data_IF_682399663579
#
_entry.id   IF_682399663579
#
_cell.length_a   1.000
_cell.length_b   1.000
_cell.length_c   1.000
_cell.angle_alpha   90.00
_cell.angle_beta   90.00
_cell.angle_gamma   90.00
#
_symmetry.space_group_name_H-M   'P 1'
#
loop_
_entity.id
_entity.type
_entity.pdbx_description
1 polymer ?
#
# COMPACT_ATOMS: atom_id res chain seq x y z
N UNK A 1 -4.55 1.03 20.52
CA UNK A 1 -3.22 1.78 20.41
C UNK A 1 -2.96 1.46 18.59
N UNK A 2 -4.05 0.70 18.32
CA UNK A 2 -4.58 0.00 16.90
C UNK A 2 -4.77 1.38 15.98
N UNK A 3 -5.64 2.81 16.31
CA UNK A 3 -5.59 3.76 15.49
C UNK A 3 -4.42 4.82 15.28
N UNK A 4 -3.70 4.81 16.31
CA UNK A 4 -2.47 5.70 15.99
C UNK A 4 -1.62 4.32 14.85
N UNK A 5 -1.26 3.53 15.23
CA UNK A 5 -0.50 2.70 14.21
C UNK A 5 -1.47 2.77 12.91
N UNK A 6 -2.28 2.75 12.70
CA UNK A 6 -3.21 3.20 11.28
C UNK A 6 -3.02 4.35 10.78
N UNK A 7 -2.84 5.65 11.44
CA UNK A 7 -2.63 6.62 10.89
C UNK A 7 -1.25 6.73 10.52
N UNK A 8 -0.27 6.42 11.10
CA UNK A 8 1.12 6.31 10.99
C UNK A 8 1.41 5.18 9.94
N UNK A 9 0.47 4.55 9.53
CA UNK A 9 0.95 3.72 8.35
C UNK A 9 0.42 4.50 7.05
N UNK A 10 -0.84 4.55 7.50
CA UNK A 10 -1.55 5.51 5.89
C UNK A 10 -0.78 6.66 5.78
N UNK A 11 -0.25 7.09 6.87
CA UNK A 11 0.82 8.39 6.10
C UNK A 11 2.12 8.22 5.39
N UNK A 12 2.28 7.05 6.34
CA UNK A 12 4.13 6.53 5.83
C UNK A 12 3.79 5.83 4.48
N UNK A 13 2.71 4.68 4.13
CA UNK A 13 2.65 4.62 2.47
C UNK A 13 2.22 5.50 1.69
N UNK A 14 1.62 6.68 2.60
CA UNK A 14 1.21 8.13 1.40
C UNK A 14 2.66 8.53 1.04
N UNK A 15 4.14 8.65 1.90
CA UNK A 15 4.69 8.73 1.23
C UNK A 15 5.65 7.61 0.53
N UNK A 16 5.83 6.56 0.72
CA UNK A 16 6.06 5.60 0.02
C UNK A 16 5.76 5.88 -1.26
N UNK A 17 4.42 5.75 -1.42
CA UNK A 17 3.58 6.49 -2.80
C UNK A 17 4.19 7.62 -3.65
N UNK A 18 4.64 8.60 -2.99
CA UNK A 18 5.00 9.48 -3.76
C UNK A 18 6.43 9.23 -4.12
N UNK A 19 6.91 9.03 -2.82
CA UNK A 19 8.45 8.98 -3.83
C UNK A 19 8.92 7.64 -4.29
N UNK A 20 8.12 6.59 -4.80
CA UNK A 20 7.93 5.44 -5.39
C UNK A 20 7.58 6.38 -6.99
N UNK A 21 6.80 6.79 -7.19
CA UNK A 21 6.49 7.83 -8.05
C UNK A 21 7.63 8.65 -8.51
N UNK A 22 8.46 9.41 -8.00
CA UNK A 22 9.58 10.28 -8.14
C UNK A 22 10.57 9.37 -8.73
N UNK A 23 10.72 8.17 -8.26
CA UNK A 23 11.89 7.25 -8.54
C UNK A 23 11.50 6.48 -9.82
N UNK A 24 10.49 6.11 -9.78
CA UNK A 24 10.30 5.36 -11.37
C UNK A 24 9.74 6.65 -12.14
N UNK A 25 9.64 7.79 -12.22
CA UNK A 25 9.12 8.51 -13.41
C UNK A 25 10.52 8.65 -14.54
N UNK A 26 11.48 8.40 -14.53
CA UNK A 26 12.68 7.78 -15.78
C UNK A 26 11.87 6.35 -16.86
N UNK A 27 11.37 7.61 -17.89
CA UNK A 27 10.81 6.45 -18.76
C UNK A 27 12.02 5.57 -19.62
N UNK A 28 12.94 6.45 -19.46
CA UNK A 28 14.10 5.31 -20.10
C UNK A 28 14.50 4.16 -19.36
N UNK A 29 14.25 3.95 -17.87
CA UNK A 29 14.51 2.80 -17.04
C UNK A 29 13.73 1.94 -17.11
N UNK A 30 13.39 0.62 -18.13
CA UNK A 30 12.03 -0.25 -18.27
C UNK A 30 12.69 -0.88 -17.00
N UNK A 31 12.98 -0.69 -16.04
CA UNK A 31 13.75 -1.93 -15.36
C UNK A 31 13.58 -1.27 -13.47
N UNK A 32 12.97 0.43 -13.75
CA UNK A 32 13.09 1.11 -12.28
C UNK A 32 12.03 0.05 -11.22
N UNK A 33 10.82 -0.20 -11.65
CA UNK A 33 10.14 -1.06 -10.88
C UNK A 33 10.47 -2.31 -10.17
N UNK A 34 11.14 -3.07 -11.02
CA UNK A 34 12.14 -4.77 -10.16
C UNK A 34 13.48 -3.59 -9.18
N UNK A 35 13.71 -2.25 -9.54
CA UNK A 35 15.07 -1.25 -8.71
C UNK A 35 14.14 -1.58 -7.42
N UNK A 36 12.68 -0.73 -7.35
CA UNK A 36 12.04 -0.33 -6.56
C UNK A 36 12.07 -1.74 -5.51
N UNK A 37 11.39 -2.78 -6.04
CA UNK A 37 11.39 -3.90 -5.21
C UNK A 37 12.92 -4.00 -4.48
N UNK A 38 14.18 -3.87 -5.42
CA UNK A 38 15.35 -4.07 -4.32
C UNK A 38 15.52 -3.25 -3.49
N UNK A 39 15.11 -1.88 -3.63
CA UNK A 39 15.02 -0.77 -2.96
C UNK A 39 14.68 -1.58 -1.20
N UNK A 40 13.31 -1.67 -1.73
CA UNK A 40 12.12 -2.28 -0.44
C UNK A 40 12.98 -3.30 0.49
N UNK A 41 13.23 -4.21 -0.42
CA UNK A 41 13.98 -5.64 0.24
C UNK A 41 15.05 -5.69 1.11
N UNK A 42 15.82 -4.97 0.48
CA UNK A 42 17.05 -3.86 1.35
C UNK A 42 16.87 -3.04 2.27
N UNK A 43 16.07 -2.46 2.16
CA UNK A 43 15.24 -1.38 3.62
C UNK A 43 15.07 -2.60 4.73
N UNK A 44 13.80 -3.37 4.49
CA UNK A 44 13.25 -4.37 5.26
C UNK A 44 14.17 -5.23 5.53
N UNK A 45 15.08 -5.82 4.70
CA UNK A 45 16.13 -6.83 4.97
C UNK A 45 17.24 -6.07 6.10
N UNK A 46 17.83 -4.87 5.63
CA UNK A 46 18.13 -4.29 7.15
C UNK A 46 17.63 -4.12 8.74
N UNK A 47 15.95 -3.85 8.58
CA UNK A 47 15.29 -3.76 9.37
C UNK A 47 15.15 -4.98 10.04
N UNK A 48 14.73 -6.12 9.31
CA UNK A 48 14.76 -7.45 9.97
C UNK A 48 15.99 -7.80 10.55
N UNK A 49 17.54 -7.67 9.99
CA UNK A 49 18.27 -7.91 10.52
C UNK A 49 18.75 -6.95 11.68
N UNK A 50 18.39 -5.95 11.84
CA UNK A 50 18.35 -5.12 13.17
C UNK A 50 17.62 -5.57 13.97
N UNK A 51 16.61 -5.83 13.77
CA UNK A 51 15.70 -6.38 15.14
C UNK A 51 15.41 -7.69 15.50
N UNK A 52 16.44 -9.10 14.57
CA UNK A 52 17.13 -10.05 15.28
C UNK A 52 18.44 -9.46 15.86
N UNK A 53 19.29 -8.94 15.68
CA UNK A 53 20.60 -8.39 15.76
C UNK A 53 20.61 -7.92 17.21
N UNK A 54 19.76 -6.78 17.05
CA UNK A 54 19.71 -5.90 18.34
C UNK A 54 18.57 -5.46 19.29
N UNK A 55 17.10 -6.02 18.46
CA UNK A 55 16.00 -6.35 18.87
C UNK A 55 15.58 -7.31 19.63
N UNK A 56 16.60 -8.66 19.50
CA UNK A 56 16.17 -9.81 20.01
C UNK A 56 15.15 -10.62 19.47
N UNK A 57 14.56 -10.02 18.54
CA UNK A 57 13.36 -10.92 18.21
C UNK A 57 13.98 -12.54 17.14
N UNK A 58 13.27 -13.53 17.72
CA UNK A 58 13.57 -14.77 17.50
C UNK A 58 12.78 -14.93 16.48
N UNK A 59 13.43 -15.30 15.25
CA UNK A 59 12.65 -15.78 14.37
C UNK A 59 12.54 -17.32 13.53
N UNK A 60 11.78 -17.94 14.27
CA UNK A 60 12.07 -19.46 14.02
C UNK A 60 11.73 -20.12 11.79
N UNK A 61 12.53 -21.34 12.20
CA UNK A 61 11.80 -21.55 10.62
C UNK A 61 10.27 -21.85 10.46
N UNK A 62 9.40 -22.34 11.73
CA UNK A 62 8.02 -22.47 11.88
C UNK A 62 7.11 -21.00 11.82
N UNK A 63 7.74 -19.85 12.18
CA UNK A 63 7.24 -18.75 12.14
C UNK A 63 7.07 -18.32 10.70
N UNK A 64 8.49 -17.94 9.59
CA UNK A 64 8.17 -17.94 8.73
C UNK A 64 7.55 -18.69 8.04
N UNK A 65 7.65 -19.95 7.93
CA UNK A 65 6.23 -20.95 7.13
C UNK A 65 5.01 -20.75 7.55
N UNK A 66 4.62 -20.25 8.68
CA UNK A 66 3.23 -20.02 8.79
C UNK A 66 2.86 -18.10 8.48
N UNK A 67 4.12 -17.49 8.47
CA UNK A 67 3.39 -16.15 7.81
C UNK A 67 3.89 -16.38 6.17
N UNK A 68 4.12 -17.24 5.57
CA UNK A 68 4.56 -17.24 4.27
C UNK A 68 3.63 -17.24 3.18
N UNK A 69 1.89 -18.01 3.33
CA UNK A 69 0.99 -17.40 2.82
C UNK A 69 0.71 -16.45 2.83
N UNK A 70 0.52 -15.52 4.08
CA UNK A 70 0.61 -13.91 4.39
C UNK A 70 1.51 -13.25 3.05
N UNK A 71 2.64 -13.45 3.23
CA UNK A 71 3.58 -12.70 2.52
C UNK A 71 3.76 -12.61 0.90
N UNK A 72 3.23 -13.98 0.62
CA UNK A 72 2.61 -14.70 -0.66
C UNK A 72 1.57 -13.82 -1.43
N UNK A 73 0.38 -14.29 -0.05
CA UNK A 73 -0.35 -12.94 -0.88
C UNK A 73 0.07 -11.62 -1.62
N UNK A 74 0.35 -10.74 -0.33
CA UNK A 74 0.94 -9.57 -0.50
C UNK A 74 2.30 -9.41 -1.64
N UNK A 75 2.96 -10.39 -1.50
CA UNK A 75 4.07 -10.31 -2.80
C UNK A 75 3.40 -10.21 -4.31
N UNK A 76 2.36 -11.51 -4.90
CA UNK A 76 1.70 -11.57 -5.41
C UNK A 76 0.94 -10.45 -6.16
N UNK A 77 0.04 -9.51 -4.93
CA UNK A 77 -0.91 -8.40 -5.51
C UNK A 77 -0.02 -7.43 -6.07
N UNK A 78 1.48 -7.51 -5.04
CA UNK A 78 2.07 -6.09 -5.47
C UNK A 78 2.97 -6.46 -6.62
N UNK A 79 2.92 -7.93 -7.25
CA UNK A 79 3.41 -8.31 -8.37
C UNK A 79 2.75 -7.53 -9.59
N UNK A 80 1.50 -7.84 -9.55
CA UNK A 80 0.15 -8.01 -10.53
C UNK A 80 -0.06 -6.07 -10.32
N UNK A 81 -0.14 -5.32 -9.06
CA UNK A 81 -0.12 -4.12 -8.84
C UNK A 81 1.26 -3.30 -9.80
N UNK A 82 2.58 -3.96 -9.94
CA UNK A 82 3.67 -3.18 -10.68
C UNK A 82 3.55 -3.73 -12.28
N UNK A 83 2.73 -4.71 -12.30
CA UNK A 83 2.52 -5.06 -13.99
C UNK A 83 1.11 -4.26 -14.33
N UNK A 84 0.47 -4.37 -13.65
CA UNK A 84 -0.88 -3.12 -13.79
C UNK A 84 -0.45 -1.70 -14.30
N UNK A 85 0.36 -1.33 -13.30
CA UNK A 85 1.29 0.09 -13.84
C UNK A 85 1.67 0.30 -15.04
N UNK A 86 1.64 -0.73 -15.77
CA UNK A 86 2.49 -0.46 -17.70
C UNK A 86 1.23 -0.33 -18.52
N UNK A 87 0.25 -0.70 -17.98
CA UNK A 87 -1.52 -1.01 -18.87
C UNK A 87 -2.15 0.55 -18.21
N UNK A 88 -2.04 0.77 -16.95
CA UNK A 88 -3.19 1.74 -16.52
C UNK A 88 -2.53 3.07 -15.85
N UNK A 89 -2.90 3.99 -15.41
CA UNK A 89 -2.50 5.02 -15.13
C UNK A 89 -2.85 5.01 -13.60
N UNK A 90 -1.79 5.43 -12.87
CA UNK A 90 -1.79 5.31 -11.56
C UNK A 90 -3.21 5.99 -10.74
N UNK A 91 -3.31 6.95 -11.08
CA UNK A 91 -4.29 7.72 -11.29
C UNK A 91 -6.00 6.79 -10.71
N UNK A 92 -6.06 6.20 -11.73
CA UNK A 92 -7.16 4.95 -11.78
C UNK A 92 -6.95 3.75 -10.66
N UNK A 93 -5.55 3.33 -10.54
CA UNK A 93 -5.30 2.22 -10.24
C UNK A 93 -5.20 2.20 -8.68
N UNK A 94 -4.23 3.20 -8.26
CA UNK A 94 -4.38 3.19 -6.92
C UNK A 94 -5.76 3.44 -6.14
N UNK A 95 -6.52 3.80 -6.18
CA UNK A 95 -8.17 3.61 -5.88
C UNK A 95 -8.69 2.32 -5.95
N UNK A 96 -8.74 1.54 -7.22
CA UNK A 96 -9.35 0.05 -6.23
C UNK A 96 -8.84 -0.25 -6.31
N UNK A 97 -6.88 -0.15 -6.55
CA UNK A 97 -6.30 -1.24 -5.51
C UNK A 97 -6.47 -1.40 -3.84
N UNK A 98 -6.83 0.29 -3.21
CA UNK A 98 -6.89 0.85 -2.08
C UNK A 98 -8.46 0.39 -1.38
N UNK A 99 -9.13 0.16 -2.42
CA UNK A 99 -10.68 -0.23 -2.32
C UNK A 99 -10.06 -1.52 -1.07
N UNK A 100 -9.07 -1.92 -1.34
CA UNK A 100 -9.01 -3.60 -0.58
C UNK A 100 -9.63 -3.41 1.03
N UNK A 101 -9.62 -2.05 1.77
CA UNK A 101 -10.03 -1.91 3.38
C UNK A 101 -11.30 -2.23 3.60
N UNK A 102 -11.98 -1.57 2.15
CA UNK A 102 -13.48 -1.57 2.16
C UNK A 102 -14.31 -3.36 2.27
N UNK A 103 -13.25 -4.16 1.25
CA UNK A 103 -13.23 -5.43 1.69
C UNK A 103 -13.24 -6.57 2.64
N UNK A 104 -12.37 -5.91 3.53
CA UNK A 104 -11.48 -6.37 4.93
C UNK A 104 -12.59 -6.01 5.57
N UNK A 105 -13.12 -4.50 5.73
CA UNK A 105 -14.43 -4.49 6.81
C UNK A 105 -15.27 -5.35 6.28
N UNK A 106 -15.81 -5.34 5.34
CA UNK A 106 -17.17 -6.41 4.89
C UNK A 106 -16.79 -7.73 5.15
N UNK A 107 -15.67 -8.57 5.16
CA UNK A 107 -15.58 -9.73 5.46
C UNK A 107 -14.83 -9.79 7.47
N UNK A 108 -14.55 -9.11 7.76
CA UNK A 108 -14.68 -8.80 9.26
C UNK A 108 -16.09 -8.81 9.90
N UNK A 109 -17.12 -7.87 9.24
CA UNK A 109 -18.47 -7.96 10.08
C UNK A 109 -18.56 -9.83 9.91
N UNK A 110 -19.18 -10.12 8.13
CA UNK A 110 -19.99 -10.93 8.07
C UNK A 110 -18.73 -12.48 8.99
N UNK A 111 -17.58 -12.56 9.19
CA UNK A 111 -16.96 -13.06 10.22
C UNK A 111 -17.21 -12.75 11.59
N UNK A 112 -17.92 -12.06 11.68
CA UNK A 112 -18.61 -11.89 13.55
C UNK A 112 -18.18 -10.57 14.19
N UNK A 113 -17.35 -9.85 13.83
CA UNK A 113 -17.08 -8.58 14.38
C UNK A 113 -18.29 -7.76 14.31
N UNK A 114 -18.67 -7.22 15.37
CA UNK A 114 -19.48 -5.82 15.73
C UNK A 114 -19.11 -4.54 15.86
N UNK A 115 -19.57 -3.79 15.57
CA UNK A 115 -19.17 -2.32 15.71
C UNK A 115 -20.66 -1.28 16.30
N UNK A 116 -20.11 -0.38 16.67
CA UNK A 116 -21.07 0.75 17.48
C UNK A 116 -21.46 1.57 15.97
N UNK A 117 -22.71 1.72 16.66
CA UNK A 117 -23.76 2.72 15.46
C UNK A 117 -22.48 3.87 14.59
N UNK A 118 -22.24 4.74 15.82
CA UNK A 118 -21.18 5.78 14.63
C UNK A 118 -20.06 5.19 13.90
N UNK A 119 -19.38 3.34 14.58
CA UNK A 119 -18.49 3.10 13.94
C UNK A 119 -18.87 2.87 12.19
N UNK A 120 -19.92 2.27 12.55
CA UNK A 120 -20.03 1.63 10.72
C UNK A 120 -20.69 2.86 10.34
N UNK A 121 -21.21 4.05 10.69
CA UNK A 121 -20.79 5.06 9.44
C UNK A 121 -19.75 5.88 9.52
N UNK A 122 -18.88 5.55 10.51
CA UNK A 122 -17.26 5.91 10.54
C UNK A 122 -16.86 5.42 8.93
N UNK A 123 -16.93 3.89 9.24
CA UNK A 123 -16.26 3.10 8.27
C UNK A 123 -17.04 3.04 6.93
N UNK A 124 -17.69 3.57 6.76
CA UNK A 124 -18.71 4.23 5.28
C UNK A 124 -18.42 4.84 4.89
N UNK A 125 -18.23 5.86 5.66
CA UNK A 125 -17.63 7.15 4.74
C UNK A 125 -16.01 7.04 4.98
N UNK A 126 -15.18 6.57 5.31
CA UNK A 126 -13.87 6.20 4.77
C UNK A 126 -14.11 5.83 3.08
N UNK A 127 -14.29 4.08 3.56
CA UNK A 127 -14.82 3.50 2.11
C UNK A 127 -15.31 4.04 1.04
N UNK A 128 -16.71 4.99 1.26
CA UNK A 128 -17.13 5.79 0.62
C UNK A 128 -16.26 6.71 -0.38
N UNK A 129 -15.48 7.07 0.65
CA UNK A 129 -14.48 8.32 0.01
C UNK A 129 -13.19 7.46 -0.65
N UNK A 130 -12.39 6.97 -0.57
CA UNK A 130 -11.92 5.75 -1.26
C UNK A 130 -12.42 5.75 -2.65
N UNK A 131 -13.27 4.95 -2.58
CA UNK A 131 -14.06 4.36 -3.45
C UNK A 131 -14.70 5.39 -4.58
N UNK A 132 -15.09 6.72 -4.10
CA UNK A 132 -15.15 7.99 -5.13
C UNK A 132 -14.05 8.93 -5.16
N UNK A 133 -12.81 8.67 -4.44
CA UNK A 133 -11.82 8.85 -5.24
C UNK A 133 -11.45 8.39 -6.60
N UNK A 134 -11.74 7.04 -6.94
CA UNK A 134 -11.59 6.44 -7.65
C UNK A 134 -12.21 6.82 -9.10
N UNK A 135 -13.56 7.02 -8.65
CA UNK A 135 -14.62 7.25 -9.76
C UNK A 135 -14.54 9.13 -10.22
N UNK A 136 -13.95 10.12 -9.38
CA UNK A 136 -13.09 11.30 -9.43
C UNK A 136 -11.97 10.96 -10.58
N UNK A 137 -10.91 10.73 -10.30
CA UNK A 137 -10.02 9.93 -10.74
C UNK A 137 -9.97 9.83 -12.73
N UNK A 138 -11.30 8.32 -12.05
CA UNK A 138 -11.73 8.13 -13.89
C UNK A 138 -12.46 9.12 -14.92
N UNK A 139 -13.29 9.84 -13.71
CA UNK A 139 -13.88 10.90 -14.69
C UNK A 139 -13.46 12.80 -15.05
N UNK A 140 -12.26 12.30 -14.43
CA UNK A 140 -11.18 13.83 -14.91
C UNK A 140 -11.08 14.48 -16.08
N UNK A 141 -11.42 15.42 -16.50
CA UNK A 141 -11.15 16.10 -17.72
C UNK A 141 -9.92 15.58 -18.41
N UNK A 142 -10.45 15.61 -19.91
CA UNK A 142 -9.21 15.37 -20.73
C UNK A 142 -8.02 15.85 -20.52
N UNK A 143 -7.92 17.52 -20.47
CA UNK A 143 -6.94 18.66 -20.10
C UNK A 143 -6.34 18.48 -18.59
N UNK A 144 -6.98 18.09 -17.62
CA UNK A 144 -6.40 17.84 -16.43
C UNK A 144 -5.44 16.16 -16.39
N UNK A 145 -6.53 15.41 -17.16
CA UNK A 145 -5.37 14.19 -17.15
C UNK A 145 -4.27 14.66 -18.02
N UNK A 146 -4.55 14.92 -18.96
CA UNK A 146 -2.84 14.99 -20.01
C UNK A 146 -2.16 15.89 -19.27
N UNK A 147 -2.32 17.05 -18.79
CA UNK A 147 -1.28 17.38 -17.75
C UNK A 147 -0.29 16.70 -16.38
N UNK A 148 -1.11 15.91 -16.48
CA UNK A 148 -0.93 14.41 -15.08
C UNK A 148 -0.20 13.08 -15.67
N UNK A 149 -0.43 13.11 -17.16
CA UNK A 149 0.11 11.76 -17.80
C UNK A 149 0.94 12.02 -18.52
N UNK A 150 1.44 10.92 -19.04
CA UNK A 150 2.09 10.81 -20.04
C UNK A 150 1.42 10.07 -21.13
N UNK A 151 1.82 10.31 -22.16
CA UNK A 151 1.03 10.08 -23.15
C UNK A 151 1.03 8.47 -23.60
N UNK A 152 1.64 7.60 -23.73
CA UNK A 152 2.23 6.55 -23.33
C UNK A 152 1.56 5.66 -22.21
N UNK A 153 0.94 5.85 -21.75
CA UNK A 153 -0.34 5.22 -20.70
C UNK A 153 -2.02 5.44 -20.93
N UNK A 154 -2.00 6.15 -21.76
CA UNK A 154 -3.31 6.69 -22.80
C UNK A 154 -3.86 5.60 -23.59
N UNK A 155 -2.64 4.58 -24.14
CA UNK A 155 -2.82 3.64 -25.00
C UNK A 155 -3.39 2.64 -24.30
N UNK A 156 -3.32 2.23 -23.07
CA UNK A 156 -3.35 1.13 -22.45
C UNK A 156 -5.24 0.86 -21.73
N UNK A 157 -4.98 2.11 -21.07
CA UNK A 157 -6.74 2.49 -20.65
C UNK A 157 -8.29 2.10 -20.90
N UNK A 158 -8.03 1.66 -22.52
CA UNK A 158 -9.15 0.99 -22.25
C UNK A 158 -9.26 -0.47 -23.07
N UNK A 159 -8.15 -1.23 -22.06
CA UNK A 159 -7.78 -2.79 -22.32
C UNK A 159 -8.64 -3.43 -21.25
N UNK A 160 -8.94 -4.33 -21.27
CA UNK A 160 -9.42 -5.17 -20.16
C UNK A 160 -8.96 -5.25 -18.83
N UNK A 161 -7.85 -5.74 -19.41
CA UNK A 161 -6.46 -5.93 -18.52
C UNK A 161 -6.34 -4.65 -17.13
N UNK A 162 -6.91 -3.37 -17.62
CA UNK A 162 -6.49 -2.04 -16.93
C UNK A 162 -7.50 -1.94 -16.18
N UNK A 163 -8.68 -2.77 -15.86
CA UNK A 163 -9.13 -2.93 -14.99
C UNK A 163 -9.40 -4.06 -13.79
N UNK A 164 -9.36 -5.92 -14.57
CA UNK A 164 -8.97 -6.65 -14.64
C UNK A 164 -7.57 -6.82 -13.21
N UNK A 165 -6.80 -6.28 -13.60
CA UNK A 165 -5.19 -6.54 -12.86
C UNK A 165 -5.39 -5.59 -11.20
N UNK A 166 -6.21 -4.48 -11.25
CA UNK A 166 -6.01 -3.97 -9.95
C UNK A 166 -7.30 -4.66 -8.82
N UNK A 167 -8.69 -5.18 -9.85
CA UNK A 167 -9.09 -5.68 -9.18
C UNK A 167 -9.03 -7.26 -8.38
N UNK A 168 -8.05 -7.88 -9.37
CA UNK A 168 -7.47 -9.29 -8.88
C UNK A 168 -6.07 -8.83 -7.57
N UNK A 169 -5.62 -7.34 -7.77
CA UNK A 169 -4.48 -6.39 -6.73
C UNK A 169 -5.54 -6.62 -5.31
N UNK A 170 -6.61 -5.81 -5.43
CA UNK A 170 -7.52 -5.29 -4.53
C UNK A 170 -7.86 -6.60 -3.63
N UNK A 171 -8.36 -7.96 -4.52
CA UNK A 171 -8.85 -9.00 -3.58
C UNK A 171 -7.43 -9.77 -3.04
N UNK A 172 -6.76 -9.52 -3.56
CA UNK A 172 -5.35 -10.74 -3.12
C UNK A 172 -4.74 -9.56 -1.95
N UNK A 173 -4.95 -8.16 -2.02
CA UNK A 173 -4.67 -7.59 -0.86
C UNK A 173 -5.23 -7.68 0.49
N UNK A 174 -6.62 -7.61 -0.29
CA UNK A 174 -8.03 -7.27 1.22
C UNK A 174 -7.61 -9.38 1.72
N UNK A 175 -7.96 -9.98 1.08
CA UNK A 175 -7.44 -11.70 1.71
C UNK A 175 -5.92 -11.51 2.26
N UNK A 176 -4.83 -11.00 1.49
CA UNK A 176 -3.56 -10.46 2.70
C UNK A 176 -4.33 -10.11 3.69
N UNK A 177 -4.65 -8.91 4.08
CA UNK A 177 -4.85 -8.40 4.73
C UNK A 177 -5.73 -9.04 6.32
N UNK A 178 -6.58 -9.63 5.74
CA UNK A 178 -8.07 -10.88 6.50
C UNK A 178 -7.16 -11.76 6.87
N UNK A 179 -6.09 -12.67 6.62
CA UNK A 179 -5.07 -13.55 6.80
C UNK A 179 -4.03 -13.14 7.63
N UNK A 180 -3.54 -12.06 7.63
CA UNK A 180 -2.64 -11.57 8.85
C UNK A 180 -3.16 -11.04 9.76
N UNK A 181 -4.43 -10.60 10.10
CA UNK A 181 -5.41 -10.31 11.46
C UNK A 181 -5.39 -11.83 11.79
N UNK A 182 -5.68 -12.73 11.06
CA UNK A 182 -5.60 -14.31 11.60
C UNK A 182 -4.41 -14.97 12.39
N UNK A 183 -3.60 -14.68 11.57
CA UNK A 183 -2.21 -15.07 11.76
C UNK A 183 -1.55 -14.40 13.21
N UNK A 184 -1.60 -13.20 13.28
CA UNK A 184 -1.40 -12.02 14.28
C UNK A 184 -2.36 -12.32 16.11
N UNK A 185 -3.52 -13.15 15.75
CA UNK A 185 -4.11 -13.56 17.10
C UNK A 185 -3.27 -14.99 17.56
N UNK A 186 -1.93 -15.19 16.90
CA UNK A 186 -0.98 -16.55 17.35
C UNK A 186 0.09 -15.58 17.32
N UNK A 187 0.77 -15.31 16.93
CA UNK A 187 1.74 -14.88 15.94
C UNK A 187 2.12 -13.67 16.56
N UNK A 188 3.48 -13.25 17.24
CA UNK A 188 3.76 -11.56 17.98
C UNK A 188 4.17 -11.01 16.81
N UNK A 189 3.71 -9.88 17.22
CA UNK A 189 3.73 -8.51 16.07
C UNK A 189 4.99 -8.45 15.33
N UNK A 190 6.24 -8.60 16.48
CA UNK A 190 7.64 -8.08 15.73
C UNK A 190 8.20 -9.72 15.16
N UNK A 191 7.64 -10.99 15.53
CA UNK A 191 8.44 -11.85 14.55
C UNK A 191 7.10 -12.18 13.05
N UNK A 192 6.23 -12.03 13.56
CA UNK A 192 5.03 -11.57 11.78
C UNK A 192 6.26 -10.75 11.14
N UNK A 193 6.39 -9.22 11.77
CA UNK A 193 7.07 -8.09 10.80
C UNK A 193 8.10 -8.68 10.37
N UNK A 194 9.17 -9.12 11.13
CA UNK A 194 10.35 -9.50 10.52
C UNK A 194 10.50 -10.80 9.77
N UNK A 195 9.16 -11.47 9.86
CA UNK A 195 9.45 -12.92 8.82
C UNK A 195 8.84 -12.17 7.37
N UNK A 196 7.90 -11.04 7.63
CA UNK A 196 7.31 -10.63 5.87
C UNK A 196 8.80 -9.99 5.46
N UNK A 197 9.45 -9.06 6.27
CA UNK A 197 10.90 -8.22 5.67
C UNK A 197 11.49 -9.43 5.40
N UNK A 198 12.11 -10.67 6.13
CA UNK A 198 13.07 -11.68 5.75
C UNK A 198 12.64 -12.22 4.45
N UNK A 199 11.35 -12.36 3.87
CA UNK A 199 10.47 -12.42 2.75
C UNK A 199 10.77 -11.81 1.69
N UNK A 200 10.48 -10.47 1.99
CA UNK A 200 10.77 -9.05 0.62
C UNK A 200 12.09 -8.80 0.74
N UNK A 201 13.10 -9.14 1.37
CA UNK A 201 14.56 -9.74 1.16
C UNK A 201 14.90 -10.82 -0.03
N UNK A 202 14.38 -11.72 0.41
CA UNK A 202 14.81 -12.92 -0.58
C UNK A 202 14.09 -12.03 -2.43
N UNK A 203 12.59 -11.41 -2.17
CA UNK A 203 12.62 -10.97 -3.12
C UNK A 203 13.12 -9.77 -4.08
N UNK A 204 13.54 -9.26 -3.27
CA UNK A 204 14.90 -7.97 -3.03
C UNK A 204 15.64 -8.42 -4.01
N UNK A 205 16.69 -9.30 -3.34
CA UNK A 205 17.67 -10.06 -4.13
C UNK A 205 17.42 -10.37 -5.47
N UNK A 206 16.27 -11.70 -5.60
CA UNK A 206 16.09 -11.88 -6.36
C UNK A 206 15.83 -10.43 -8.05
N UNK A 207 15.27 -9.43 -7.61
CA UNK A 207 14.90 -8.42 -8.45
C UNK A 207 16.42 -7.81 -8.91
N UNK A 208 17.36 -7.58 -7.88
CA UNK A 208 18.38 -7.46 -8.11
C UNK A 208 19.93 -8.43 -8.70
N UNK A 209 19.09 -9.33 -9.15
CA UNK A 209 20.75 -10.10 -9.34
C UNK A 209 19.44 -10.43 -10.99
N UNK A 210 18.08 -10.36 -11.12
CA UNK A 210 17.64 -10.29 -12.57
C UNK A 210 17.51 -8.92 -13.02
N UNK A 211 17.55 -7.65 -12.49
CA UNK A 211 18.42 -6.36 -13.08
C UNK A 211 19.88 -6.29 -13.24
N UNK A 212 20.55 -6.67 -12.42
CA UNK A 212 22.07 -6.62 -12.30
C UNK A 212 22.73 -7.08 -13.54
N UNK A 213 22.13 -9.06 -13.45
CA UNK A 213 23.32 -10.21 -13.74
C UNK A 213 22.75 -10.39 -15.45
N UNK A 214 21.21 -10.30 -15.14
CA UNK A 214 20.35 -11.01 -16.12
C UNK A 214 20.18 -9.55 -17.43
N UNK A 215 20.29 -9.21 -16.63
CA UNK A 215 19.11 -7.55 -17.94
C UNK A 215 20.67 -6.49 -18.03
N UNK A 216 21.34 -7.03 -17.01
CA UNK A 216 22.82 -5.83 -17.04
C UNK A 216 22.39 -4.66 -17.20
N UNK A 217 21.73 -4.02 -16.57
CA UNK A 217 21.25 -2.45 -16.41
C UNK A 217 22.34 -2.12 -15.08
N UNK A 218 22.50 -0.96 -14.96
CA UNK A 218 23.16 -0.12 -14.31
C UNK A 218 22.27 0.38 -13.06
N UNK A 219 22.98 0.40 -11.84
CA UNK A 219 22.38 1.33 -10.73
C UNK A 219 22.96 2.75 -10.66
N UNK A 220 22.44 3.78 -10.50
CA UNK A 220 23.33 5.14 -10.52
C UNK A 220 22.61 5.71 -8.95
N UNK A 221 23.28 6.04 -8.27
CA UNK A 221 23.16 6.52 -6.38
C UNK A 221 21.97 7.37 -6.52
N UNK A 222 21.96 8.56 -7.42
CA UNK A 222 20.78 9.58 -7.46
C UNK A 222 19.57 9.47 -8.09
N UNK A 223 19.80 8.36 -9.13
CA UNK A 223 18.46 8.53 -9.39
C UNK A 223 18.00 7.27 -8.69
N UNK A 224 18.63 6.30 -7.81
CA UNK A 224 18.01 5.44 -7.27
C UNK A 224 17.37 6.12 -5.82
N UNK A 225 17.90 6.98 -5.21
CA UNK A 225 17.43 7.74 -3.91
C UNK A 225 16.28 7.51 -3.92
N UNK A 226 15.41 8.27 -4.08
CA UNK A 226 13.56 8.63 -4.17
C UNK A 226 13.25 6.76 -3.73
N UNK A 227 14.15 5.86 -4.69
CA UNK A 227 13.86 4.94 -4.32
C UNK A 227 13.61 4.02 -2.96
N UNK A 228 14.58 4.33 -2.50
CA UNK A 228 15.40 4.24 -0.88
C UNK A 228 14.48 4.93 -0.38
N UNK A 229 14.38 6.18 -0.23
CA UNK A 229 13.07 7.33 0.68
C UNK A 229 11.90 6.44 0.72
N UNK A 230 11.56 5.93 -0.67
CA UNK A 230 10.49 5.42 -0.63
C UNK A 230 10.27 4.19 -0.27
N UNK A 231 11.56 3.40 -0.21
CA UNK A 231 11.57 2.10 0.95
C UNK A 231 11.18 2.27 2.15
N UNK A 232 12.09 3.46 2.94
CA UNK A 232 12.06 3.70 3.95
C UNK A 232 10.49 3.44 4.77
N UNK A 233 9.71 5.34 3.75
CA UNK A 233 8.50 4.77 4.13
C UNK A 233 7.99 3.68 4.33
N UNK A 234 7.93 2.96 3.32
CA UNK A 234 7.32 1.44 3.46
C UNK A 234 7.23 0.70 4.15
N UNK A 235 8.72 0.44 4.69
CA UNK A 235 9.20 -0.42 5.66
C UNK A 235 8.18 0.07 7.46
N UNK A 236 8.67 1.72 7.66
CA UNK A 236 8.11 2.24 8.47
C UNK A 236 5.97 1.90 8.61
N UNK A 237 5.93 1.82 7.39
CA UNK A 237 4.12 1.89 7.26
C UNK A 237 3.93 0.20 7.23
N UNK A 238 4.83 -0.80 6.84
CA UNK A 238 4.46 -2.22 6.86
C UNK A 238 4.44 -2.50 8.47
N UNK A 239 5.61 -1.70 9.23
CA UNK A 239 5.55 -2.32 10.64
C UNK A 239 4.68 -1.89 11.20
N UNK A 240 3.80 -0.15 11.14
CA UNK A 240 2.49 0.44 11.95
C UNK A 240 1.69 -0.55 11.09
N UNK A 241 1.28 -0.45 10.30
CA UNK A 241 0.49 -1.40 9.74
C UNK A 241 -0.08 -2.93 10.49
N UNK A 242 1.09 -3.96 10.70
CA UNK A 242 1.30 -4.98 11.30
C UNK A 242 1.05 -4.76 12.87
N UNK A 243 1.82 -3.60 13.36
CA UNK A 243 0.62 -3.55 15.41
C UNK A 243 -0.84 -3.04 14.89
N UNK A 244 -1.39 -2.05 13.78
CA UNK A 244 -2.75 -1.53 13.46
C UNK A 244 -3.70 -2.69 13.77
N UNK A 245 -2.64 -3.81 12.82
CA UNK A 245 -3.84 -5.41 12.41
C UNK A 245 -3.99 -6.45 13.88
N UNK A 246 -3.12 -6.54 14.94
CA UNK A 246 -2.69 -7.37 15.63
C UNK A 246 -3.85 -6.95 16.71
N UNK A 247 -4.59 -5.63 16.53
CA UNK A 247 -5.65 -5.54 17.47
C UNK A 247 -6.88 -6.41 16.41
N UNK A 248 -7.30 -7.58 17.02
CA UNK A 248 -8.17 -8.56 15.69
C UNK A 248 -9.61 -7.42 16.20
N UNK A 249 -10.19 -6.93 17.38
CA UNK A 249 -11.32 -6.32 17.32
C UNK A 249 -11.69 -5.46 16.45
N UNK A 250 -10.20 -4.21 16.26
CA UNK A 250 -10.45 -2.96 15.31
C UNK A 250 -9.79 -3.42 13.77
N UNK A 251 -9.62 -4.79 13.18
CA UNK A 251 -9.40 -4.51 12.01
C UNK A 251 -10.61 -4.56 10.76
N UNK A 252 -11.52 -4.05 11.23
CA UNK A 252 -12.80 -3.74 10.54
C UNK A 252 -12.77 -2.43 10.40
N UNK A 253 -12.06 -1.74 11.25
CA UNK A 253 -11.79 -0.15 11.48
C UNK A 253 -10.91 0.51 10.82
N UNK A 254 -9.33 -0.10 11.40
CA UNK A 254 -7.92 0.06 10.87
C UNK A 254 -7.64 -0.01 9.69
N UNK A 255 -8.09 -1.22 8.35
CA UNK A 255 -8.04 -1.54 7.25
C UNK A 255 -8.78 -0.45 6.36
N UNK A 256 -9.61 0.16 6.23
CA UNK A 256 -10.06 1.33 5.66
C UNK A 256 -9.57 2.46 5.68
N UNK A 257 -9.08 2.78 7.75
CA UNK A 257 -8.35 4.02 7.67
C UNK A 257 -6.99 3.97 6.81
N UNK A 258 -6.11 2.61 6.77
CA UNK A 258 -5.04 2.34 6.51
C UNK A 258 -4.89 2.29 4.92
N UNK A 259 -6.34 2.24 4.05
CA UNK A 259 -6.43 2.01 2.80
C UNK A 259 -6.74 3.41 2.45
N UNK A 260 -7.00 4.38 3.18
CA UNK A 260 -7.27 6.27 2.69
C UNK A 260 -6.05 6.68 2.69
N UNK A 261 -4.33 6.16 2.65
CA UNK A 261 -3.60 6.82 1.92
C UNK A 261 -3.52 7.22 0.72
N UNK A 262 -4.17 6.54 -0.12
CA UNK A 262 -3.95 6.90 -1.44
C UNK A 262 -5.10 8.77 -1.39
N UNK A 263 -5.70 8.83 -0.64
CA UNK A 263 -6.24 9.86 -0.60
C UNK A 263 -5.37 11.38 0.21
N UNK A 264 -4.36 10.69 1.00
CA UNK A 264 -3.12 11.66 1.20
C UNK A 264 -1.96 12.34 -0.02
N UNK A 265 -2.26 10.62 -0.77
CA UNK A 265 -0.78 10.35 -1.52
C UNK A 265 -1.52 11.40 -2.44
N UNK A 266 -2.73 11.67 -2.93
CA UNK A 266 -3.08 12.80 -4.05
C UNK A 266 -2.79 13.86 -3.43
N UNK A 267 -2.92 14.57 -1.85
CA UNK A 267 -2.29 15.94 -1.51
C UNK A 267 -1.18 16.12 -1.62
N UNK A 268 -0.26 15.37 -1.68
CA UNK A 268 1.13 14.86 -1.72
C UNK A 268 1.44 15.29 -3.15
N UNK A 269 0.94 14.42 -4.06
CA UNK A 269 0.84 15.10 -5.61
C UNK A 269 0.46 16.28 -6.01
N UNK A 270 -0.57 17.07 -4.97
CA UNK A 270 -0.64 18.43 -4.88
C UNK A 270 0.82 19.39 -4.54
N UNK A 271 1.10 19.24 -3.56
CA UNK A 271 2.05 20.04 -2.84
C UNK A 271 3.07 19.68 -3.52
N UNK A 272 4.23 18.83 -3.70
CA UNK A 272 5.63 18.49 -4.22
C UNK A 272 5.26 18.27 -5.86
N UNK A 273 4.51 17.50 -6.39
CA UNK A 273 4.65 17.36 -7.85
C UNK A 273 3.57 18.49 -8.70
N UNK A 274 2.54 19.37 -7.92
CA UNK A 274 2.18 20.64 -8.16
C UNK A 274 0.52 20.30 -8.92
N UNK A 275 0.18 18.91 -8.95
CA UNK A 275 -0.55 18.45 -9.73
C UNK A 275 -1.73 19.21 -9.59
N UNK A 276 -3.02 19.88 -10.72
CA UNK A 276 -4.03 20.07 -9.76
C UNK A 276 -5.05 18.98 -9.73
N UNK A 277 -5.76 19.68 -8.75
CA UNK A 277 -6.70 19.05 -8.18
C UNK A 277 -8.24 19.77 -8.29
N UNK A 278 -9.27 19.07 -8.69
CA UNK A 278 -10.53 19.36 -8.69
C UNK A 278 -11.45 19.52 -7.70
N UNK A 279 -12.70 20.45 -7.09
CA UNK A 279 -13.12 20.48 -5.90
C UNK A 279 -14.05 19.23 -5.73
N UNK A 280 -13.88 18.13 -6.27
CA UNK A 280 -14.29 16.85 -5.99
C UNK A 280 -13.31 15.67 -5.08
N UNK A 281 -11.84 16.27 -5.73
CA UNK A 281 -11.10 15.20 -4.85
C UNK A 281 -10.64 15.85 -3.24
N UNK A 282 -10.81 17.38 -2.66
CA UNK A 282 -10.86 18.08 -1.72
C UNK A 282 -12.26 17.38 -1.39
N UNK A 283 -13.23 17.54 -1.88
CA UNK A 283 -14.52 16.44 -1.04
C UNK A 283 -14.18 15.36 -0.62
N UNK A 284 -13.89 14.40 -1.24
CA UNK A 284 -13.73 13.25 -0.85
C UNK A 284 -12.92 13.09 0.29
N UNK A 285 -11.43 13.90 0.07
CA UNK A 285 -10.42 13.82 1.30
C UNK A 285 -11.38 14.36 2.45
N UNK A 286 -11.95 15.43 2.28
CA UNK A 286 -12.77 16.31 3.75
C UNK A 286 -14.00 14.80 4.06
N UNK A 287 -14.64 13.93 3.53
CA UNK A 287 -15.85 13.20 4.04
C UNK A 287 -14.63 11.89 4.39
N UNK A 288 -13.48 11.80 3.78
CA UNK A 288 -12.22 10.28 4.63
C UNK A 288 -12.00 10.84 5.94
N UNK A 289 -11.42 12.25 6.13
CA UNK A 289 -10.99 13.20 7.66
C UNK A 289 -12.14 12.76 8.29
N UNK A 290 -13.46 13.36 7.97
CA UNK A 290 -14.44 13.08 9.09
C UNK A 290 -14.78 11.62 9.75
N UNK A 291 -14.81 10.70 8.71
CA UNK A 291 -14.78 9.45 9.21
C UNK A 291 -13.89 8.69 10.37
N UNK A 292 -12.48 9.06 9.89
CA UNK A 292 -11.50 9.07 11.05
C UNK A 292 -11.16 9.89 12.06
N UNK A 293 -11.51 10.94 11.76
CA UNK A 293 -12.31 11.97 13.17
C UNK A 293 -13.26 11.18 14.23
N UNK A 294 -14.36 10.55 13.19
CA UNK A 294 -15.23 10.04 14.28
C UNK A 294 -14.56 8.54 14.81
N UNK A 295 -14.01 7.61 14.30
CA UNK A 295 -13.29 6.33 14.96
C UNK A 295 -12.24 7.07 15.47
N UNK A 296 -11.22 7.59 15.58
CA UNK A 296 -10.54 8.42 16.82
C UNK A 296 -11.33 8.56 17.79
N UNK A 297 -12.24 9.32 17.75
CA UNK A 297 -13.46 10.20 19.39
C UNK A 297 -14.36 8.99 19.94
N UNK A 298 -14.20 7.91 19.08
CA UNK A 298 -15.43 6.51 19.80
C UNK A 298 -14.48 5.32 19.62
N UNK A 299 -13.21 5.63 20.25
CA UNK A 299 -12.23 4.32 20.38
C UNK A 299 -11.76 5.16 21.70
N UNK A 300 -11.33 6.31 21.96
CA UNK A 300 -11.24 6.88 23.25
C UNK A 300 -12.11 6.64 24.12
#
# INVERSE_FOLDING_TARGET
MWFWFSLIALFCWSGSDLFSKLGCADKSDKYSHYKMVTAVGVVMGLHALYSIFIGGVEVTGSAILRYLPVSALYIVSMAIGYIGLRYIELSISSPICNSSGAIVAVICLITGQTLAVPQYIAVALVCIAVIALGFVEANEDDELRALRQEKSNYKYSKSALAIVLPLIYCLLDALGTFADSIVLETLDEDVANTAYELTFLICGIVAFIYVKFIKKQKYFPKKEAPKYAGAIFETAGQFAYIYALADSEHVAMAAPIISAYCLLSVVWGRIFIKEKLSWKHYLTIAIAIVGIVILGLYDA
#
